data_IF_255441512959
#
_entry.id   IF_255441512959
#
_cell.length_a   1.000
_cell.length_b   1.000
_cell.length_c   1.000
_cell.angle_alpha   90.00
_cell.angle_beta   90.00
_cell.angle_gamma   90.00
#
_symmetry.space_group_name_H-M   'P 1'
#
loop_
_entity.id
_entity.type
_entity.pdbx_description
1 polymer ?
#
# COMPACT_ATOMS: atom_id res chain seq x y z
N UNK A 1 -31.92 35.09 -66.42
CA UNK A 1 -30.33 35.53 -66.37
C UNK A 1 -29.86 34.88 -65.80
N UNK A 2 -28.91 33.61 -66.08
CA UNK A 2 -28.39 32.61 -65.69
C UNK A 2 -26.79 32.44 -65.85
N UNK A 3 -26.34 32.39 -64.93
CA UNK A 3 -24.73 31.53 -65.08
C UNK A 3 -23.56 31.73 -66.04
N UNK A 4 -22.16 31.68 -66.03
CA UNK A 4 -21.54 30.87 -64.80
C UNK A 4 -19.99 31.33 -65.07
N UNK A 5 -19.40 31.78 -63.95
CA UNK A 5 -17.99 31.85 -63.89
C UNK A 5 -17.84 30.95 -62.29
N UNK A 6 -17.34 29.89 -62.60
CA UNK A 6 -16.49 28.56 -61.56
C UNK A 6 -15.32 29.24 -61.63
N UNK A 7 -15.04 29.75 -59.53
CA UNK A 7 -13.82 29.97 -59.96
C UNK A 7 -13.64 28.91 -58.54
N UNK A 8 -12.73 27.93 -58.76
CA UNK A 8 -12.51 27.10 -58.25
C UNK A 8 -10.89 27.42 -57.68
N UNK A 9 -11.21 28.58 -55.92
CA UNK A 9 -10.34 28.53 -55.54
C UNK A 9 -10.41 27.93 -53.71
N UNK A 10 -10.50 26.90 -53.63
CA UNK A 10 -10.88 26.27 -52.31
C UNK A 10 -9.24 25.74 -52.15
N UNK A 11 -8.94 25.99 -50.79
CA UNK A 11 -7.38 25.37 -50.41
C UNK A 11 -7.40 24.30 -50.55
N UNK A 12 -8.73 23.16 -50.34
CA UNK A 12 -8.14 21.82 -50.71
C UNK A 12 -7.63 21.45 -51.87
N UNK A 13 -7.92 21.91 -53.22
CA UNK A 13 -7.36 21.68 -54.66
C UNK A 13 -5.89 21.49 -54.68
N UNK A 14 -5.30 22.72 -53.72
CA UNK A 14 -3.79 22.95 -53.96
C UNK A 14 -3.30 21.72 -53.08
N UNK A 15 -3.56 21.58 -51.70
CA UNK A 15 -3.06 20.46 -51.13
C UNK A 15 -3.20 18.84 -51.84
N UNK A 16 -4.36 18.74 -52.44
CA UNK A 16 -4.83 17.14 -53.11
C UNK A 16 -3.73 17.30 -54.33
N UNK A 17 -3.34 18.08 -55.13
CA UNK A 17 -2.25 18.38 -56.33
C UNK A 17 -0.78 18.32 -55.50
N UNK A 18 -0.17 18.72 -54.13
CA UNK A 18 0.94 18.62 -53.81
C UNK A 18 1.22 16.88 -52.95
N UNK A 19 0.23 16.29 -52.54
CA UNK A 19 0.10 14.86 -52.42
C UNK A 19 -0.22 13.97 -53.71
N UNK A 20 -0.54 14.54 -54.85
CA UNK A 20 -0.39 13.65 -56.02
C UNK A 20 1.22 13.74 -56.65
N UNK A 21 1.62 14.68 -56.56
CA UNK A 21 2.53 15.74 -57.11
C UNK A 21 3.97 15.01 -56.39
N UNK A 22 3.54 14.25 -55.41
CA UNK A 22 4.82 14.31 -54.35
C UNK A 22 5.84 13.16 -55.10
N UNK A 23 6.93 13.66 -55.10
CA UNK A 23 8.42 12.74 -55.37
C UNK A 23 8.47 11.29 -54.63
N UNK A 24 7.91 9.94 -55.15
CA UNK A 24 8.09 9.00 -55.43
C UNK A 24 9.34 8.68 -54.02
N UNK A 25 9.16 8.20 -52.56
CA UNK A 25 9.97 8.02 -51.60
C UNK A 25 11.26 7.66 -52.09
N UNK A 26 12.69 8.31 -51.91
CA UNK A 26 13.60 7.92 -52.45
C UNK A 26 14.08 6.96 -51.64
N UNK A 27 15.19 6.50 -51.87
CA UNK A 27 15.80 4.87 -50.92
C UNK A 27 16.20 5.51 -49.81
N UNK A 28 16.78 6.69 -49.43
CA UNK A 28 16.75 7.66 -48.15
C UNK A 28 15.62 7.28 -47.10
N UNK A 29 14.17 6.80 -47.93
CA UNK A 29 13.25 7.05 -46.89
C UNK A 29 13.30 5.93 -46.36
N UNK A 30 13.80 4.73 -47.43
CA UNK A 30 13.39 3.27 -46.96
C UNK A 30 14.44 2.88 -46.01
N UNK A 31 15.73 3.21 -45.37
CA UNK A 31 16.62 3.41 -45.04
C UNK A 31 16.00 3.83 -43.07
N UNK A 32 15.42 5.26 -43.60
CA UNK A 32 14.97 5.69 -42.03
C UNK A 32 14.31 4.56 -41.36
N UNK A 33 12.56 4.04 -42.76
CA UNK A 33 11.82 3.19 -41.79
C UNK A 33 12.65 1.68 -41.50
N UNK A 34 14.14 1.43 -41.92
CA UNK A 34 14.30 0.52 -42.04
C UNK A 34 15.12 0.45 -40.88
N UNK A 35 15.94 1.63 -40.21
CA UNK A 35 16.37 2.05 -38.91
C UNK A 35 15.37 2.52 -38.01
N UNK A 36 14.15 2.50 -37.90
CA UNK A 36 12.59 3.09 -37.48
C UNK A 36 12.09 1.55 -37.00
N UNK A 37 12.32 0.20 -37.91
CA UNK A 37 11.90 -0.89 -37.22
C UNK A 37 12.56 -1.64 -36.92
N UNK A 38 14.19 -1.58 -37.12
CA UNK A 38 15.06 -1.94 -36.34
C UNK A 38 15.43 -1.09 -34.88
N UNK A 39 14.82 -0.02 -34.70
CA UNK A 39 14.79 0.67 -32.80
C UNK A 39 13.82 0.21 -32.55
N UNK A 40 12.66 -0.19 -33.04
CA UNK A 40 11.40 -0.82 -32.83
C UNK A 40 11.49 -2.51 -32.13
N UNK A 41 12.33 -2.98 -33.11
CA UNK A 41 12.73 -4.67 -32.89
C UNK A 41 13.74 -4.70 -31.42
N UNK A 42 14.60 -3.63 -31.34
CA UNK A 42 15.82 -3.60 -30.22
C UNK A 42 14.75 -3.35 -29.24
N UNK A 43 13.80 -2.66 -29.54
CA UNK A 43 13.00 -2.08 -27.71
C UNK A 43 12.42 -3.31 -27.36
N UNK A 44 11.27 -4.19 -28.28
CA UNK A 44 10.70 -5.25 -28.12
C UNK A 44 11.56 -6.18 -27.56
N UNK A 45 13.33 -5.97 -27.96
CA UNK A 45 14.11 -7.50 -27.59
C UNK A 45 14.53 -6.93 -26.15
N UNK A 46 14.58 -5.59 -25.64
CA UNK A 46 14.78 -5.38 -24.53
C UNK A 46 13.53 -4.73 -23.49
N UNK A 47 12.66 -5.40 -24.18
CA UNK A 47 11.48 -5.79 -22.95
C UNK A 47 10.93 -7.51 -22.85
N UNK A 48 12.02 -7.82 -24.23
CA UNK A 48 11.74 -9.13 -24.19
C UNK A 48 12.75 -9.79 -22.93
N UNK A 49 13.72 -9.50 -22.11
CA UNK A 49 14.04 -9.15 -21.01
C UNK A 49 13.44 -9.77 -20.44
N UNK A 50 13.02 -11.04 -20.10
CA UNK A 50 12.24 -11.41 -18.83
C UNK A 50 13.07 -11.35 -17.92
N UNK A 51 12.41 -10.40 -16.74
CA UNK A 51 12.21 -10.33 -15.56
C UNK A 51 12.49 -11.53 -14.76
N UNK A 52 13.31 -12.03 -14.81
CA UNK A 52 14.58 -12.89 -13.86
C UNK A 52 14.89 -11.38 -13.24
N UNK A 53 13.92 -10.66 -12.73
CA UNK A 53 14.79 -10.44 -11.26
C UNK A 53 14.83 -11.44 -10.22
N UNK A 54 16.77 -11.35 -10.37
CA UNK A 54 16.89 -12.37 -9.36
C UNK A 54 16.06 -12.04 -8.01
N UNK A 55 14.70 -13.03 -7.94
CA UNK A 55 14.38 -13.47 -6.17
C UNK A 55 15.37 -13.67 -5.42
N UNK A 56 15.99 -12.67 -4.81
CA UNK A 56 16.85 -12.51 -3.95
C UNK A 56 16.67 -13.69 -2.87
N UNK A 57 17.39 -14.71 -3.75
CA UNK A 57 17.79 -15.64 -2.85
C UNK A 57 18.64 -15.36 -1.50
N UNK A 58 17.52 -15.48 -0.40
CA UNK A 58 18.22 -14.60 0.71
C UNK A 58 19.57 -15.69 0.95
N UNK A 59 20.55 -14.99 1.39
CA UNK A 59 21.70 -15.22 1.36
C UNK A 59 22.03 -16.18 2.78
N UNK A 60 21.73 -17.69 2.14
CA UNK A 60 22.12 -18.59 3.30
C UNK A 60 20.70 -19.52 3.80
N UNK A 61 20.58 -20.55 3.37
CA UNK A 61 19.55 -21.55 4.19
C UNK A 61 19.89 -21.80 5.08
N UNK A 62 18.52 -21.55 6.01
CA UNK A 62 18.91 -21.90 7.81
C UNK A 62 18.91 -23.69 7.45
N UNK A 63 20.07 -23.62 8.77
CA UNK A 63 20.57 -25.10 8.98
C UNK A 63 19.20 -26.21 9.33
N UNK A 64 18.96 -27.17 9.35
CA UNK A 64 17.61 -27.91 9.38
C UNK A 64 18.17 -28.58 11.01
N UNK A 65 17.76 -27.57 12.10
CA UNK A 65 18.29 -28.11 13.31
C UNK A 65 17.11 -28.79 14.19
N UNK A 66 15.58 -28.34 13.93
CA UNK A 66 14.40 -28.51 13.98
C UNK A 66 13.43 -28.84 13.10
N UNK A 67 12.60 -29.49 13.86
CA UNK A 67 10.92 -29.97 12.60
C UNK A 67 10.62 -29.01 11.97
N UNK A 68 10.50 -27.68 12.33
CA UNK A 68 10.21 -26.57 11.66
C UNK A 68 11.07 -25.47 11.07
N UNK A 69 12.36 -25.61 11.46
CA UNK A 69 13.61 -25.39 9.99
C UNK A 69 13.64 -26.01 9.31
N UNK A 70 13.31 -27.46 9.19
CA UNK A 70 13.25 -28.22 7.89
C UNK A 70 12.16 -28.07 7.36
N UNK A 71 11.34 -27.43 7.25
CA UNK A 71 9.67 -27.35 6.91
C UNK A 71 10.07 -25.75 6.26
N UNK A 72 10.87 -24.99 6.94
CA UNK A 72 11.10 -23.58 6.64
C UNK A 72 12.33 -24.26 5.10
N UNK A 73 13.04 -25.19 5.28
CA UNK A 73 14.32 -25.21 4.33
C UNK A 73 13.75 -25.63 2.97
N UNK A 74 12.75 -26.81 3.17
CA UNK A 74 12.15 -27.56 2.21
C UNK A 74 11.51 -26.21 1.30
N UNK A 75 10.76 -25.62 2.23
CA UNK A 75 9.68 -24.49 1.14
C UNK A 75 10.53 -23.29 0.26
N UNK A 76 11.74 -23.17 1.01
CA UNK A 76 12.73 -22.22 0.44
C UNK A 76 13.97 -22.90 -0.84
N UNK A 77 13.99 -24.15 -0.70
CA UNK A 77 14.71 -24.92 -1.60
C UNK A 77 13.73 -25.39 -3.17
N UNK A 78 11.97 -24.46 -2.79
CA UNK A 78 11.37 -24.91 -3.76
C UNK A 78 11.72 -23.49 -5.01
N UNK A 79 11.94 -22.85 -4.15
CA UNK A 79 12.22 -21.20 -5.11
C UNK A 79 10.74 -20.32 -5.43
N UNK A 80 10.06 -20.95 -4.77
CA UNK A 80 8.69 -20.30 -4.93
C UNK A 80 8.11 -19.74 -3.84
N UNK A 81 8.80 -19.32 -2.72
CA UNK A 81 8.43 -19.34 -0.87
C UNK A 81 9.85 -18.48 -0.44
N UNK A 82 9.10 -17.37 0.20
CA UNK A 82 10.06 -16.58 0.77
C UNK A 82 10.06 -16.25 2.38
N UNK A 83 10.73 -15.99 3.27
CA UNK A 83 10.39 -15.38 4.41
C UNK A 83 10.14 -13.86 4.61
N UNK A 84 8.91 -14.07 4.78
CA UNK A 84 7.91 -13.30 4.91
C UNK A 84 8.37 -12.14 6.77
N UNK A 85 8.07 -12.94 7.01
CA UNK A 85 8.30 -12.51 8.75
C UNK A 85 9.12 -13.67 9.92
N UNK A 86 9.99 -13.74 10.23
CA UNK A 86 11.01 -14.23 11.38
C UNK A 86 11.75 -14.21 12.59
N UNK A 87 11.38 -14.92 13.27
CA UNK A 87 11.94 -14.72 15.02
C UNK A 87 13.23 -15.64 14.68
N UNK A 88 14.30 -15.65 15.18
CA UNK A 88 15.12 -17.23 15.25
C UNK A 88 16.73 -16.79 15.71
N UNK A 89 16.84 -18.30 16.72
CA UNK A 89 18.50 -18.07 16.90
C UNK A 89 19.90 -18.65 15.88
N UNK A 90 20.52 -17.57 15.06
CA UNK A 90 21.70 -17.66 14.32
C UNK A 90 22.89 -17.65 15.50
N UNK A 91 24.21 -19.10 15.46
CA UNK A 91 24.72 -19.00 16.70
C UNK A 91 24.86 -18.84 17.52
N UNK A 92 24.53 -17.23 17.70
CA UNK A 92 24.06 -17.00 19.38
C UNK A 92 23.45 -15.66 19.63
N UNK A 93 22.93 -15.46 18.44
CA UNK A 93 22.03 -13.89 18.39
C UNK A 93 20.37 -14.32 18.39
N UNK A 94 19.52 -13.92 18.43
CA UNK A 94 18.36 -13.69 17.57
C UNK A 94 18.32 -12.51 16.98
N UNK A 95 17.73 -13.40 15.58
CA UNK A 95 17.52 -12.58 14.60
C UNK A 95 16.09 -11.90 14.37
N UNK A 96 15.92 -10.83 13.76
CA UNK A 96 14.50 -10.53 13.34
C UNK A 96 14.47 -9.86 12.01
N UNK A 97 13.02 -10.66 11.14
CA UNK A 97 12.91 -10.33 9.51
C UNK A 97 11.42 -9.79 10.18
N UNK A 98 11.02 -8.99 9.20
CA UNK A 98 9.27 -8.40 9.03
C UNK A 98 9.41 -7.85 8.21
N UNK A 99 8.46 -7.65 7.13
CA UNK A 99 7.52 -7.69 6.46
C UNK A 99 6.12 -7.43 6.33
N UNK A 100 5.76 -6.30 5.35
CA UNK A 100 4.03 -5.95 5.83
C UNK A 100 3.59 -6.67 4.69
N UNK A 101 2.02 -7.78 5.15
CA UNK A 101 1.40 -7.59 5.84
C UNK A 101 1.42 -8.29 7.20
N UNK A 102 1.27 -7.85 8.66
CA UNK A 102 1.84 -8.33 9.82
C UNK A 102 0.35 -9.46 9.94
N UNK A 103 0.65 -10.79 9.90
CA UNK A 103 -0.22 -11.46 10.08
C UNK A 103 -0.60 -12.21 11.43
N UNK A 104 0.20 -11.98 12.28
CA UNK A 104 0.18 -12.77 13.55
C UNK A 104 0.29 -11.37 14.83
N UNK A 105 -0.54 -11.61 15.86
CA UNK A 105 -0.95 -10.17 16.62
C UNK A 105 -1.00 -11.22 18.16
N UNK A 106 -0.38 -10.54 18.96
CA UNK A 106 -0.34 -10.94 20.25
C UNK A 106 -1.49 -10.32 21.18
N UNK A 107 -3.00 -11.00 21.93
CA UNK A 107 -3.41 -10.53 22.63
C UNK A 107 -3.58 -10.83 23.59
N UNK A 108 -3.48 -10.12 24.90
CA UNK A 108 -3.56 -10.93 26.41
C UNK A 108 -2.47 -12.05 26.52
N UNK A 109 -1.23 -11.91 26.09
CA UNK A 109 -0.34 -13.18 26.42
C UNK A 109 -0.74 -14.15 25.35
N UNK A 110 -1.59 -13.82 24.51
CA UNK A 110 -1.73 -15.44 23.49
C UNK A 110 -1.63 -14.62 22.22
N UNK A 111 -0.83 -16.00 21.32
CA UNK A 111 -0.33 -15.44 20.28
C UNK A 111 -2.03 -15.66 19.04
N UNK A 112 -2.35 -14.85 18.13
CA UNK A 112 -3.63 -15.46 17.42
C UNK A 112 -3.35 -14.97 15.87
N UNK A 113 -4.19 -15.26 15.04
CA UNK A 113 -4.10 -14.40 13.71
C UNK A 113 -4.97 -13.40 13.31
N UNK A 114 -4.39 -12.74 12.36
CA UNK A 114 -5.42 -11.56 12.27
C UNK A 114 -6.67 -12.39 11.62
N UNK A 115 -7.92 -11.62 11.93
CA UNK A 115 -9.00 -11.97 11.04
C UNK A 115 -9.26 -12.16 9.61
N UNK A 116 -8.74 -10.92 9.17
CA UNK A 116 -8.61 -11.05 7.72
C UNK A 116 -7.65 -12.22 6.89
N UNK A 117 -6.86 -12.43 7.29
CA UNK A 117 -5.93 -13.87 7.07
C UNK A 117 -5.69 -14.73 7.80
N UNK A 118 -7.19 -15.37 8.62
CA UNK A 118 -7.08 -16.43 8.98
C UNK A 118 -7.69 -17.69 8.09
N UNK A 119 -8.17 -17.68 7.19
CA UNK A 119 -8.14 -18.11 5.92
C UNK A 119 -6.97 -18.66 4.95
N UNK A 120 -6.08 -17.65 4.70
CA UNK A 120 -4.75 -17.84 3.87
C UNK A 120 -3.83 -18.40 4.31
N UNK A 121 -4.15 -18.59 5.76
CA UNK A 121 -2.71 -19.11 6.68
C UNK A 121 -2.96 -20.37 6.81
N UNK A 122 -1.91 -21.07 6.27
CA UNK A 122 -1.71 -22.39 7.13
C UNK A 122 -1.09 -22.58 8.53
N UNK A 123 -1.17 -23.48 9.49
CA UNK A 123 -0.53 -23.01 11.02
C UNK A 123 0.35 -24.23 11.05
N UNK A 124 1.27 -24.36 11.36
CA UNK A 124 2.56 -25.44 11.83
C UNK A 124 2.92 -25.28 13.06
N UNK A 125 2.98 -25.99 14.33
CA UNK A 125 3.77 -25.92 15.46
C UNK A 125 4.29 -27.30 15.08
N UNK A 126 5.56 -27.01 15.98
CA UNK A 126 6.70 -28.03 15.92
C UNK A 126 6.34 -29.18 14.90
N UNK A 127 6.46 -28.52 13.33
CA UNK A 127 6.53 -29.41 12.50
C UNK A 127 5.49 -30.09 12.09
N UNK A 128 3.94 -29.34 12.92
CA UNK A 128 3.22 -30.36 12.75
C UNK A 128 1.97 -29.57 12.38
N UNK A 129 0.82 -29.99 11.13
CA UNK A 129 -0.27 -28.70 11.24
C UNK A 129 -1.17 -28.42 11.78
N UNK A 130 -1.46 -27.41 12.98
CA UNK A 130 -2.02 -27.06 14.21
C UNK A 130 -3.33 -26.11 13.38
N UNK A 131 -4.11 -26.07 14.64
CA UNK A 131 -5.54 -24.77 14.12
C UNK A 131 -5.18 -24.01 14.91
N UNK A 132 -6.08 -23.07 14.90
CA UNK A 132 -5.70 -21.67 15.41
C UNK A 132 -5.97 -21.30 16.57
N UNK A 133 -6.83 -22.86 17.30
CA UNK A 133 -7.27 -23.13 18.78
C UNK A 133 -5.79 -23.05 19.68
N UNK A 134 -5.21 -24.02 19.04
CA UNK A 134 -3.75 -24.75 18.99
C UNK A 134 -2.75 -23.03 19.32
N UNK A 135 -2.74 -22.22 18.00
CA UNK A 135 -2.17 -21.27 18.40
C UNK A 135 -2.33 -19.98 19.43
N UNK A 136 -3.79 -20.38 19.69
CA UNK A 136 -3.84 -19.17 20.99
C UNK A 136 -3.48 -19.75 22.33
N UNK A 137 -3.36 -21.29 22.46
CA UNK A 137 -2.52 -21.35 23.86
C UNK A 137 -1.21 -21.63 23.90
N UNK A 138 -0.57 -20.89 23.33
CA UNK A 138 0.61 -20.90 23.32
C UNK A 138 1.01 -19.32 23.75
N UNK A 139 1.86 -19.19 24.27
CA UNK A 139 2.25 -17.63 24.83
C UNK A 139 3.46 -17.07 24.25
N UNK A 140 4.16 -15.93 24.20
CA UNK A 140 5.04 -14.95 23.94
C UNK A 140 6.44 -15.99 23.94
N UNK A 141 6.73 -16.49 25.72
CA UNK A 141 7.58 -16.71 26.47
C UNK A 141 8.01 -18.23 26.12
N UNK A 142 6.97 -19.07 25.37
CA UNK A 142 7.58 -20.58 25.39
C UNK A 142 7.83 -20.89 23.46
N UNK A 143 7.72 -19.48 22.66
CA UNK A 143 7.90 -19.36 21.25
C UNK A 143 9.33 -19.47 21.15
N UNK A 144 10.05 -20.38 20.73
CA UNK A 144 11.38 -20.72 20.45
C UNK A 144 11.97 -19.51 19.42
N UNK A 145 11.12 -19.59 18.21
CA UNK A 145 11.55 -19.66 16.83
C UNK A 145 10.11 -19.44 16.20
N UNK A 146 9.60 -18.31 15.51
CA UNK A 146 8.45 -18.08 14.93
C UNK A 146 8.97 -17.97 13.06
N UNK A 147 8.18 -18.28 11.80
CA UNK A 147 8.87 -17.99 10.74
C UNK A 147 6.82 -17.68 9.78
N UNK A 148 7.15 -17.16 9.21
CA UNK A 148 5.68 -16.80 8.15
C UNK A 148 6.12 -17.17 7.03
N UNK A 149 5.83 -17.65 6.10
CA UNK A 149 6.41 -17.66 4.80
C UNK A 149 5.13 -17.63 3.97
N UNK A 150 5.58 -16.82 3.32
CA UNK A 150 4.57 -16.49 1.99
C UNK A 150 5.01 -17.04 0.20
N UNK A 151 4.37 -17.04 -0.19
CA UNK A 151 4.29 -17.61 -1.15
C UNK A 151 4.32 -16.20 -2.80
N UNK A 152 5.34 -16.42 -3.27
CA UNK A 152 5.15 -16.04 -4.58
C UNK A 152 4.20 -15.63 -5.56
N UNK A 153 3.31 -15.23 -6.03
CA UNK A 153 1.35 -15.19 -5.91
C UNK A 153 2.01 -15.39 -7.75
N UNK A 154 2.98 -14.71 -8.37
CA UNK A 154 2.95 -14.46 -9.66
C UNK A 154 3.97 -15.39 -10.60
N UNK A 155 4.30 -15.96 -9.85
CA UNK A 155 5.90 -17.50 -10.36
C UNK A 155 4.50 -18.47 -11.01
N UNK A 156 5.31 -18.36 -12.11
CA UNK A 156 4.98 -19.76 -13.33
C UNK A 156 5.63 -21.04 -12.67
N UNK A 157 4.28 -21.90 -12.44
CA UNK A 157 4.76 -23.27 -11.44
C UNK A 157 4.37 -23.16 -10.10
N UNK A 158 3.72 -21.50 -9.11
CA UNK A 158 3.25 -22.18 -8.03
C UNK A 158 2.20 -22.49 -7.84
N UNK A 159 2.06 -23.37 -6.87
CA UNK A 159 1.16 -24.16 -6.08
C UNK A 159 -0.27 -23.43 -5.96
N UNK A 160 -0.68 -23.16 -6.49
CA UNK A 160 -2.01 -22.14 -6.28
C UNK A 160 -3.38 -23.22 -5.41
N UNK A 161 -3.29 -24.34 -5.16
CA UNK A 161 -4.02 -25.38 -4.55
C UNK A 161 -3.63 -25.22 -2.46
N UNK A 162 -1.96 -25.22 -2.32
CA UNK A 162 -1.67 -24.38 -1.15
C UNK A 162 -1.89 -22.87 -1.02
N UNK A 163 -2.64 -22.87 0.71
CA UNK A 163 -2.51 -21.39 0.92
C UNK A 163 -1.50 -20.61 0.66
N UNK A 164 -2.09 -18.95 0.38
CA UNK A 164 -0.27 -18.56 0.09
C UNK A 164 0.73 -18.45 1.50
N UNK A 165 0.04 -18.40 2.96
CA UNK A 165 1.13 -18.16 4.24
C UNK A 165 0.74 -19.27 5.11
N UNK A 166 2.01 -19.50 5.39
CA UNK A 166 2.33 -20.56 6.34
C UNK A 166 2.90 -20.04 7.27
N UNK A 167 2.59 -20.31 8.72
CA UNK A 167 2.94 -19.90 9.92
C UNK A 167 3.41 -21.09 10.47
N UNK A 168 4.77 -20.77 10.66
CA UNK A 168 5.15 -22.42 11.73
C UNK A 168 6.23 -21.82 12.91
N UNK A 169 5.85 -22.33 13.37
CA UNK A 169 6.25 -22.73 15.53
C UNK A 169 7.37 -23.28 15.52
N UNK A 170 8.19 -23.12 16.38
CA UNK A 170 8.83 -23.79 16.73
C UNK A 170 8.62 -23.62 18.57
N UNK A 171 8.47 -24.33 19.50
CA UNK A 171 8.14 -24.30 20.86
C UNK A 171 9.24 -24.73 21.39
N UNK A 172 9.75 -24.14 22.96
CA UNK A 172 10.52 -25.06 24.20
C UNK A 172 9.55 -25.05 25.54
N UNK A 173 9.55 -26.23 25.89
CA UNK A 173 9.06 -26.93 27.15
C UNK A 173 9.59 -26.02 28.30
N UNK A 174 10.43 -25.14 27.92
CA UNK A 174 10.87 -24.22 29.19
C UNK A 174 10.72 -22.29 28.45
N UNK A 175 10.13 -21.53 29.57
CA UNK A 175 9.86 -20.24 29.43
C UNK A 175 11.77 -19.97 28.99
N UNK A 176 11.59 -19.02 28.17
CA UNK A 176 12.75 -18.58 27.17
C UNK A 176 12.92 -16.50 27.63
N UNK A 177 13.98 -16.98 27.86
CA UNK A 177 14.45 -14.85 28.13
C UNK A 177 13.92 -14.38 27.28
N UNK A 178 13.43 -13.02 27.40
CA UNK A 178 13.04 -12.01 26.48
C UNK A 178 14.56 -11.18 26.17
N UNK A 179 15.53 -11.07 25.16
CA UNK A 179 16.65 -10.30 24.88
C UNK A 179 15.53 -8.87 24.02
N UNK A 180 16.25 -8.19 24.03
CA UNK A 180 15.87 -6.63 23.15
C UNK A 180 15.31 -6.71 21.68
N UNK A 181 15.64 -8.02 21.12
CA UNK A 181 15.33 -8.43 19.74
C UNK A 181 13.65 -9.21 19.82
N UNK A 182 13.92 -9.89 20.89
CA UNK A 182 12.79 -11.14 21.27
C UNK A 182 11.30 -9.80 22.12
N UNK A 183 12.26 -8.93 22.89
CA UNK A 183 11.18 -7.46 23.03
C UNK A 183 10.51 -7.07 22.06
N UNK A 184 11.12 -6.83 21.16
CA UNK A 184 10.84 -5.62 20.31
C UNK A 184 9.88 -6.16 18.86
N UNK A 185 10.25 -7.67 18.98
CA UNK A 185 9.65 -8.76 18.35
C UNK A 185 7.84 -8.86 18.29
N UNK A 186 7.98 -9.55 20.05
CA UNK A 186 6.42 -9.24 20.22
C UNK A 186 5.85 -8.52 20.52
N UNK A 187 6.18 -7.41 21.11
CA UNK A 187 5.94 -5.84 21.10
C UNK A 187 5.22 -5.56 19.77
N UNK A 188 6.23 -5.53 18.62
CA UNK A 188 5.06 -5.45 17.40
C UNK A 188 3.93 -6.23 17.46
N UNK A 189 3.92 -7.37 17.47
CA UNK A 189 3.14 -8.24 17.36
C UNK A 189 1.99 -7.83 18.57
N UNK A 190 2.28 -7.38 19.38
CA UNK A 190 0.90 -6.52 20.43
C UNK A 190 0.54 -5.18 19.82
N UNK A 191 1.22 -4.57 19.07
CA UNK A 191 1.14 -3.67 18.21
C UNK A 191 0.25 -3.91 17.23
N UNK A 192 0.29 -5.09 16.65
CA UNK A 192 -0.35 -5.38 15.61
C UNK A 192 -1.98 -5.90 15.82
N UNK A 193 -2.27 -6.09 17.00
CA UNK A 193 -3.69 -6.21 17.65
C UNK A 193 -4.68 -4.81 17.58
N UNK A 194 -3.49 -3.74 17.28
CA UNK A 194 -4.30 -2.21 17.56
C UNK A 194 -4.40 -1.79 16.64
N UNK A 195 -3.61 -2.46 15.32
CA UNK A 195 -3.40 -1.13 14.39
C UNK A 195 -3.24 -2.17 13.30
N UNK A 196 -3.74 -2.03 11.61
CA UNK A 196 -3.20 -2.38 10.48
C UNK A 196 -1.85 -1.84 10.31
N UNK A 197 -1.01 -0.88 10.45
CA UNK A 197 -0.20 -0.28 10.24
C UNK A 197 0.81 -0.24 11.31
N UNK A 198 1.38 -1.26 12.01
CA UNK A 198 1.88 -1.11 13.23
C UNK A 198 3.43 -0.60 13.13
N UNK A 199 4.20 -0.69 12.20
CA UNK A 199 5.05 -0.07 11.52
C UNK A 199 5.11 1.32 11.19
N UNK A 200 3.90 2.57 10.80
CA UNK A 200 3.52 3.10 10.77
C UNK A 200 3.13 3.66 9.12
N UNK A 201 2.27 4.25 8.95
CA UNK A 201 1.84 4.72 7.14
C UNK A 201 1.51 6.22 7.03
N UNK A 202 1.20 6.94 5.97
CA UNK A 202 1.13 7.93 5.69
C UNK A 202 0.35 8.24 4.73
N UNK A 203 -0.72 9.11 4.82
CA UNK A 203 -1.88 9.11 3.65
C UNK A 203 -1.71 10.50 3.47
N UNK A 204 -2.17 11.00 1.87
CA UNK A 204 -2.70 11.99 1.54
C UNK A 204 -3.71 12.60 0.76
N UNK A 205 -4.83 13.34 1.19
CA UNK A 205 -6.00 13.66 0.62
C UNK A 205 -6.44 15.25 0.02
N UNK A 206 -6.42 15.44 -1.48
CA UNK A 206 -6.65 16.54 -1.88
C UNK A 206 -7.83 16.34 -1.59
N UNK A 207 -9.02 18.02 -1.72
CA UNK A 207 -10.30 18.32 -1.41
C UNK A 207 -11.19 16.97 -2.17
N UNK A 208 -11.11 16.74 -3.20
CA UNK A 208 -11.93 15.49 -3.82
C UNK A 208 -11.61 14.26 -3.72
N UNK A 209 -10.34 13.89 -3.00
CA UNK A 209 -10.12 12.54 -2.21
C UNK A 209 -10.76 12.48 -1.19
N UNK A 210 -10.82 13.33 -0.38
CA UNK A 210 -11.40 13.60 1.19
C UNK A 210 -13.19 13.71 0.69
N UNK A 211 -13.72 14.26 -0.04
CA UNK A 211 -15.08 13.90 0.07
C UNK A 211 -15.46 12.80 -0.64
N UNK A 212 -14.50 11.88 -1.28
CA UNK A 212 -14.42 10.75 -1.60
C UNK A 212 -14.06 9.31 -0.26
N UNK A 213 -13.15 9.89 0.61
CA UNK A 213 -12.53 9.30 1.62
C UNK A 213 -14.22 8.92 2.32
N UNK A 214 -14.66 10.28 3.05
CA UNK A 214 -15.33 10.49 3.82
C UNK A 214 -16.78 10.21 3.72
N UNK A 215 -17.22 10.36 2.17
CA UNK A 215 -18.21 9.53 1.58
C UNK A 215 -18.36 7.77 2.00
N UNK A 216 -17.50 7.50 1.23
CA UNK A 216 -16.91 5.38 1.73
C UNK A 216 -16.43 5.28 3.30
N UNK A 217 -16.53 6.57 4.07
CA UNK A 217 -15.75 6.39 5.77
C UNK A 217 -14.66 5.28 6.17
N UNK A 218 -13.36 5.84 4.50
CA UNK A 218 -12.45 5.96 4.98
C UNK A 218 -11.95 6.15 6.26
N UNK A 219 -10.91 5.61 7.05
CA UNK A 219 -10.65 5.83 8.84
C UNK A 219 -9.44 6.30 8.21
N UNK A 220 -8.53 5.90 7.36
CA UNK A 220 -7.01 7.06 7.03
C UNK A 220 -7.56 8.33 6.84
N UNK A 221 -8.39 8.88 6.38
CA UNK A 221 -8.61 10.26 6.74
C UNK A 221 -8.64 10.79 8.17
N UNK A 222 -8.94 9.49 9.23
CA UNK A 222 -8.92 10.49 10.66
C UNK A 222 -10.16 10.85 10.67
N UNK A 223 -10.98 12.02 10.15
CA UNK A 223 -11.76 12.65 9.69
C UNK A 223 -13.11 12.29 8.86
N UNK A 224 -14.07 12.39 9.92
CA UNK A 224 -15.54 12.80 9.07
C UNK A 224 -16.30 13.37 8.44
N UNK A 225 -16.86 13.62 7.52
CA UNK A 225 -18.17 15.10 6.70
C UNK A 225 -18.85 15.24 7.98
N UNK A 226 -19.69 16.34 8.56
CA UNK A 226 -20.64 16.27 9.35
C UNK A 226 -21.90 16.40 8.16
N UNK A 227 -23.21 16.82 8.57
CA UNK A 227 -24.44 16.72 7.52
C UNK A 227 -24.07 18.25 7.11
N UNK A 228 -23.27 19.20 7.99
CA UNK A 228 -23.06 20.79 7.52
C UNK A 228 -21.96 21.03 6.52
N UNK A 229 -21.44 19.84 5.60
CA UNK A 229 -20.12 20.11 5.08
C UNK A 229 -18.88 19.82 6.00
N UNK A 230 -18.85 20.01 7.03
CA UNK A 230 -17.31 20.46 8.06
C UNK A 230 -17.09 19.23 8.28
N UNK A 231 -15.38 19.37 8.34
CA UNK A 231 -14.76 18.35 9.47
C UNK A 231 -14.83 17.88 10.80
N UNK A 232 -14.87 16.56 11.20
CA UNK A 232 -14.99 15.86 12.48
C UNK A 232 -14.24 14.71 12.64
N UNK A 233 -12.94 15.04 13.68
CA UNK A 233 -12.68 13.98 14.11
C UNK A 233 -12.94 12.80 14.57
N UNK A 234 -12.62 11.68 13.69
CA UNK A 234 -13.54 10.26 14.36
C UNK A 234 -13.35 10.19 15.91
N UNK A 235 -14.14 9.76 16.44
CA UNK A 235 -14.37 9.47 18.03
C UNK A 235 -13.13 8.58 18.64
N UNK A 236 -13.09 7.45 17.86
CA UNK A 236 -12.19 7.05 18.00
C UNK A 236 -10.69 6.79 17.88
N UNK A 237 -10.49 7.87 17.45
CA UNK A 237 -9.13 8.35 16.83
C UNK A 237 -8.81 9.84 17.68
N UNK A 238 -9.87 10.58 18.18
CA UNK A 238 -9.71 12.00 19.32
C UNK A 238 -8.68 11.72 20.23
N UNK A 239 -8.52 10.68 21.24
CA UNK A 239 -7.64 10.68 22.74
C UNK A 239 -6.41 10.01 21.62
N UNK A 240 -5.91 9.98 20.73
CA UNK A 240 -4.57 9.63 19.87
C UNK A 240 -4.25 10.04 18.92
N UNK A 241 -4.85 11.19 18.55
CA UNK A 241 -4.53 12.15 17.22
C UNK A 241 -3.99 13.77 18.16
N UNK A 242 -2.56 13.56 17.48
CA UNK A 242 -1.79 15.32 17.26
C UNK A 242 -2.54 15.97 16.28
N UNK A 243 -3.18 17.10 16.15
CA UNK A 243 -3.51 17.89 15.16
C UNK A 243 -3.13 18.81 15.12
N UNK A 244 -2.44 19.48 14.13
CA UNK A 244 -2.13 21.02 13.15
C UNK A 244 -2.96 21.05 12.24
N UNK A 245 -3.26 22.59 12.18
CA UNK A 245 -4.14 23.48 10.91
C UNK A 245 -3.25 24.20 10.53
N UNK A 246 -2.57 24.48 9.51
CA UNK A 246 -1.93 25.33 8.91
C UNK A 246 -0.26 25.09 9.48
N UNK A 247 0.22 24.03 10.06
CA UNK A 247 1.36 23.67 10.52
C UNK A 247 1.28 24.02 12.23
N UNK A 248 -0.26 24.56 12.39
CA UNK A 248 -0.25 25.28 14.23
C UNK A 248 -1.21 23.98 14.79
N UNK A 249 -0.25 23.52 16.25
CA UNK A 249 -0.99 23.59 16.76
C UNK A 249 -2.27 23.46 16.99
N UNK A 250 -3.22 22.65 16.78
CA UNK A 250 -4.31 22.98 17.09
C UNK A 250 -5.52 21.46 17.88
N UNK A 251 -7.08 22.01 18.07
CA UNK A 251 -7.95 21.10 18.83
C UNK A 251 -9.03 20.33 17.97
N UNK A 252 -9.66 19.48 18.18
CA UNK A 252 -11.03 18.73 17.12
C UNK A 252 -11.58 19.87 17.42
N UNK A 253 -12.03 20.48 18.05
CA UNK A 253 -13.28 21.67 17.99
C UNK A 253 -12.42 22.91 16.83
N UNK A 254 -11.10 23.06 16.52
CA UNK A 254 -11.10 23.76 15.67
C UNK A 254 -11.25 22.88 14.38
N UNK A 255 -10.57 22.06 14.16
CA UNK A 255 -11.11 20.97 12.95
C UNK A 255 -12.85 21.34 12.62
N UNK A 256 -13.77 21.01 13.48
CA UNK A 256 -15.20 21.56 13.33
C UNK A 256 -15.15 22.53 12.81
N UNK A 257 -14.38 23.51 12.95
CA UNK A 257 -15.21 24.94 11.85
C UNK A 257 -14.23 24.57 10.51
N UNK A 258 -13.76 23.92 9.59
CA UNK A 258 -13.01 23.61 8.71
C UNK A 258 -14.05 22.94 7.86
N UNK A 259 -14.56 23.86 6.61
CA UNK A 259 -15.17 23.54 5.56
C UNK A 259 -15.04 22.47 4.48
N UNK A 260 -14.78 21.55 4.68
CA UNK A 260 -14.48 20.62 3.22
C UNK A 260 -13.71 21.12 1.89
N UNK A 261 -14.61 22.17 1.59
CA UNK A 261 -14.11 22.92 0.44
C UNK A 261 -12.99 24.03 0.89
N UNK A 262 -12.67 24.00 2.14
CA UNK A 262 -11.96 25.10 2.49
C UNK A 262 -10.17 24.47 2.41
N UNK A 263 -10.26 22.79 2.50
CA UNK A 263 -9.35 21.98 2.51
C UNK A 263 -8.59 21.97 1.46
N UNK A 264 -7.41 22.06 1.33
CA UNK A 264 -6.49 22.42 -0.12
C UNK A 264 -6.07 21.08 0.09
N UNK A 265 -5.04 20.24 1.40
CA UNK A 265 -4.91 19.21 1.45
C UNK A 265 -4.74 18.94 3.32
N UNK A 266 -4.94 17.39 3.25
CA UNK A 266 -5.26 16.62 4.37
C UNK A 266 -3.97 15.36 4.20
N UNK A 267 -3.11 15.74 5.39
CA UNK A 267 -1.65 14.79 5.77
C UNK A 267 -2.40 13.98 6.66
N UNK A 268 -2.34 12.47 6.90
CA UNK A 268 -2.25 11.59 8.03
C UNK A 268 -1.40 11.22 8.10
N UNK A 269 -0.53 10.94 9.48
CA UNK A 269 0.21 9.88 9.52
C UNK A 269 -0.43 9.08 10.89
N UNK A 270 0.13 7.64 10.88
CA UNK A 270 -0.11 6.55 11.81
C UNK A 270 2.01 6.33 11.98
N UNK A 271 2.24 6.88 13.52
CA UNK A 271 3.07 6.71 13.62
C UNK A 271 3.38 5.30 14.29
N UNK A 272 4.85 4.83 13.92
CA UNK A 272 5.62 3.38 14.24
C UNK A 272 5.50 3.26 15.42
N UNK A 273 4.42 2.03 15.77
CA UNK A 273 4.50 1.31 17.08
C UNK A 273 5.63 2.16 17.98
N UNK A 274 6.94 1.97 17.80
CA UNK A 274 7.93 2.29 18.02
C UNK A 274 8.17 3.67 19.24
N UNK A 275 7.08 4.33 18.83
CA UNK A 275 6.64 5.94 18.98
C UNK A 275 5.89 6.07 20.05
N UNK A 276 4.76 5.05 19.97
CA UNK A 276 3.28 5.29 21.01
C UNK A 276 2.91 4.08 21.53
N UNK A 277 3.74 3.07 21.22
CA UNK A 277 3.05 1.65 22.15
C UNK A 277 4.43 1.49 23.36
N UNK A 278 4.78 2.62 23.63
CA UNK A 278 6.02 2.64 24.72
C UNK A 278 5.32 3.43 26.16
N UNK A 279 6.24 2.42 27.12
CA UNK A 279 5.46 2.61 28.52
C UNK A 279 5.70 3.69 29.27
N UNK A 280 7.16 4.55 29.08
CA UNK A 280 7.78 5.39 29.54
C UNK A 280 7.38 6.74 28.83
N UNK A 281 7.24 6.88 27.90
CA UNK A 281 6.31 8.59 27.05
C UNK A 281 6.18 8.20 25.68
N UNK A 282 4.63 7.88 25.63
CA UNK A 282 3.81 7.46 24.51
C UNK A 282 3.61 8.61 23.79
N UNK A 283 4.14 8.81 22.80
CA UNK A 283 3.07 9.86 21.80
C UNK A 283 1.93 9.99 21.05
N UNK A 284 0.97 10.41 20.64
CA UNK A 284 0.16 10.08 20.01
C UNK A 284 -0.09 9.42 19.08
N UNK A 285 -0.74 7.75 18.88
CA UNK A 285 -0.87 7.08 17.48
C UNK A 285 -0.76 7.72 16.19
N UNK A 286 -1.80 9.16 16.27
CA UNK A 286 -1.82 9.52 14.89
C UNK A 286 -1.55 10.81 14.95
N UNK A 287 -1.00 11.03 13.99
CA UNK A 287 -1.13 12.95 13.39
C UNK A 287 -1.71 13.64 12.17
N UNK A 288 -2.82 14.00 12.59
CA UNK A 288 -3.48 15.17 11.58
C UNK A 288 -3.10 16.28 10.79
N UNK A 289 -2.73 16.68 9.84
CA UNK A 289 -2.47 17.62 8.94
C UNK A 289 -3.16 18.27 8.40
N UNK A 290 -3.88 19.49 8.30
CA UNK A 290 -4.89 20.03 8.00
C UNK A 290 -4.76 21.35 6.79
N UNK A 291 -4.05 21.45 5.75
CA UNK A 291 -3.93 22.51 5.10
C UNK A 291 -5.17 23.63 4.50
N UNK A 292 -5.51 24.48 5.29
CA UNK A 292 -6.29 25.03 4.71
C UNK A 292 -6.01 26.47 3.16
N UNK A 293 -6.84 26.17 2.23
CA UNK A 293 -7.05 27.06 1.22
C UNK A 293 -7.87 28.54 1.67
N UNK A 294 -7.55 29.85 1.75
CA UNK A 294 -8.29 31.19 1.72
C UNK A 294 -9.73 30.63 1.68
N UNK A 295 -10.56 31.04 2.27
CA UNK A 295 -12.06 31.50 2.01
C UNK A 295 -12.21 31.53 0.48
N UNK A 296 -12.42 30.94 -0.63
CA UNK A 296 -12.75 30.63 -1.90
C UNK A 296 -14.14 31.83 -1.21
N UNK A 297 -14.03 33.01 -2.02
CA UNK A 297 -15.37 34.13 -1.77
C UNK A 297 -16.24 33.10 -2.22
N UNK A 298 -17.25 32.59 -1.42
CA UNK A 298 -18.48 31.76 -1.92
C UNK A 298 -18.80 32.34 -3.59
N UNK A 299 -17.86 31.41 -4.27
CA UNK A 299 -18.24 31.40 -6.13
C UNK A 299 -20.14 31.40 -5.98
N UNK A 300 -20.63 32.56 -5.54
CA UNK A 300 -21.86 32.68 -5.26
C UNK A 300 -22.41 31.97 -6.44
N UNK A 301 -23.07 30.99 -6.57
CA UNK A 301 -23.77 29.88 -7.65
C UNK A 301 -24.99 30.62 -8.16
N UNK A 302 -25.13 32.65 -7.80
CA UNK A 302 -26.01 33.36 -8.41
C UNK A 302 -25.32 34.11 -9.40
N UNK A 303 -24.09 33.75 -9.96
CA UNK A 303 -23.94 34.36 -10.54
C UNK A 303 -23.71 33.02 -12.09
N UNK A 304 -24.61 33.15 -12.32
CA UNK A 304 -25.43 33.03 -14.18
C UNK A 304 -24.50 33.75 -14.68
N UNK A 305 -23.75 34.35 -15.31
CA UNK A 305 -22.93 34.56 -16.38
C UNK A 305 -24.11 33.57 -17.57
N UNK A 306 -25.19 34.61 -17.60
CA UNK A 306 -25.83 34.67 -19.01
C UNK A 306 -25.05 35.12 -19.85
N UNK A 307 -24.59 34.23 -20.41
CA UNK A 307 -23.67 35.01 -21.69
C UNK A 307 -24.76 35.18 -22.82
N UNK A 308 -24.78 36.28 -23.47
CA UNK A 308 -25.65 36.92 -24.02
C UNK A 308 -25.96 36.32 -25.53
N UNK A 309 -25.08 35.26 -25.55
CA UNK A 309 -24.99 34.37 -27.10
C UNK A 309 -25.50 32.82 -26.55
N UNK A 310 -26.45 32.35 -25.90
CA UNK A 310 -27.08 31.32 -25.52
C UNK A 310 -28.31 31.32 -25.23
N UNK A 311 -28.97 31.58 -26.43
CA UNK A 311 -30.40 31.56 -26.39
C UNK A 311 -30.59 30.07 -27.03
N UNK A 312 -30.82 29.02 -25.99
CA UNK A 312 -31.01 27.59 -26.33
C UNK A 312 -32.03 27.26 -25.30
N UNK A 313 -33.27 27.16 -26.18
CA UNK A 313 -34.64 26.30 -25.30
C UNK A 313 -34.46 25.60 -23.94
N UNK A 314 -34.91 25.56 -22.94
CA UNK A 314 -34.84 24.31 -21.84
C UNK A 314 -35.97 24.99 -21.27
#
# INVERSE_FOLDING_TARGET
>A
MYAFTNRFTGFGLRDRIRMMNRQRSGPLAFVRYAAWLGAVGLIILACRHTTDQPVTRYAGALPATSPTRALVADLEDTGFWYRHMALFTDKKRTEITYGEPILVSVKQDKLQLSPDHQWDTAIFIDGKKATPDALAQLSPDQVDELFLMHQFENLRGADHTILPYQLMIQTRGKVLPFDINRQAFFTLLQAADLSKHPLGDSYSFTMNQLLEATFFHNKDALVERTKDDHLKVYDEFLPTTEIFINNIRSTAADVATIHIREVARLHTKERPFRNWFRRDNPTPRFALFIQTEPKRANRDSSYYVFSPFYTGDF
#
